data_IF_064866942631
#
_entry.id   IF_064866942631
#
_cell.length_a   1.000
_cell.length_b   1.000
_cell.length_c   1.000
_cell.angle_alpha   90.00
_cell.angle_beta   90.00
_cell.angle_gamma   90.00
#
_symmetry.space_group_name_H-M   'P 1'
#
loop_
_entity.id
_entity.type
_entity.pdbx_description
1 polymer ?
#
# COMPACT_ATOMS: atom_id res chain seq x y z
N UNK A 1 -16.85 -33.57 10.23
CA UNK A 1 -16.95 -32.18 9.99
C UNK A 1 -15.97 -31.37 9.09
N UNK A 2 -15.85 -31.11 7.88
CA UNK A 2 -14.98 -30.78 7.48
C UNK A 2 -15.55 -29.34 6.96
N UNK A 3 -14.33 -28.73 7.75
CA UNK A 3 -14.47 -27.08 7.91
C UNK A 3 -13.74 -26.61 6.06
N UNK A 4 -14.68 -26.20 5.10
CA UNK A 4 -14.08 -25.81 3.69
C UNK A 4 -14.11 -24.31 4.02
N UNK A 5 -12.56 -24.10 3.70
CA UNK A 5 -12.01 -22.61 4.58
C UNK A 5 -11.98 -22.22 3.24
N UNK A 6 -13.18 -20.86 3.19
CA UNK A 6 -13.48 -20.07 2.16
C UNK A 6 -12.26 -19.19 1.83
N UNK A 7 -11.64 -19.22 0.88
CA UNK A 7 -10.64 -18.55 0.61
C UNK A 7 -11.15 -16.78 -0.21
N UNK A 8 -11.51 -16.15 0.69
CA UNK A 8 -11.39 -15.21 0.31
C UNK A 8 -10.36 -14.20 -0.32
N UNK A 9 -10.64 -13.79 -1.56
CA UNK A 9 -9.55 -13.34 -2.30
C UNK A 9 -10.54 -11.65 -2.60
N UNK A 10 -9.66 -10.86 -1.46
CA UNK A 10 -9.60 -9.67 -1.56
C UNK A 10 -9.11 -8.82 -3.07
N UNK A 11 -9.63 -8.53 -3.90
CA UNK A 11 -9.06 -7.70 -5.13
C UNK A 11 -8.88 -6.24 -4.51
N UNK A 12 -7.58 -5.84 -4.04
CA UNK A 12 -7.22 -4.51 -4.07
C UNK A 12 -7.43 -3.73 -5.67
N UNK A 13 -8.42 -2.57 -5.62
CA UNK A 13 -8.64 -1.95 -6.95
C UNK A 13 -7.77 -0.29 -6.31
N UNK A 14 -6.20 0.04 -7.12
CA UNK A 14 -5.83 1.31 -6.83
C UNK A 14 -6.21 1.91 -7.43
N UNK A 15 -7.06 3.10 -6.62
CA UNK A 15 -7.25 3.78 -6.91
C UNK A 15 -6.42 5.50 -6.78
N UNK A 16 -5.69 5.39 -8.28
CA UNK A 16 -4.70 7.11 -8.49
C UNK A 16 -5.78 7.88 -8.53
N UNK A 17 -6.25 8.86 -7.36
CA UNK A 17 -6.51 9.99 -7.34
C UNK A 17 -5.85 11.57 -7.42
N UNK A 18 -5.27 11.80 -9.04
CA UNK A 18 -4.35 13.15 -9.25
C UNK A 18 -5.18 14.39 -9.19
N UNK A 19 -4.75 14.85 -7.81
CA UNK A 19 -5.13 16.03 -7.54
C UNK A 19 -4.13 17.08 -8.10
N UNK A 20 -4.60 17.90 -9.22
CA UNK A 20 -3.82 18.62 -9.88
C UNK A 20 -3.52 20.16 -8.98
N UNK A 21 -2.22 20.26 -8.57
CA UNK A 21 -1.59 21.77 -7.93
C UNK A 21 -0.20 21.26 -7.87
N UNK A 22 1.00 21.69 -8.66
CA UNK A 22 2.19 22.05 -8.55
C UNK A 22 3.11 21.75 -7.40
N UNK A 23 2.89 20.87 -6.47
CA UNK A 23 3.61 19.64 -5.69
C UNK A 23 4.13 18.63 -6.35
N UNK A 24 5.26 18.09 -6.16
CA UNK A 24 5.54 17.01 -6.92
C UNK A 24 4.63 15.90 -6.67
N UNK A 25 4.59 15.03 -7.91
CA UNK A 25 3.20 14.09 -7.87
C UNK A 25 3.66 12.80 -6.59
N UNK A 26 3.08 13.26 -5.74
CA UNK A 26 2.54 12.52 -4.24
C UNK A 26 1.81 11.45 -4.72
N UNK A 27 1.74 9.93 -4.92
CA UNK A 27 0.86 8.87 -5.58
C UNK A 27 0.52 8.48 -3.52
N UNK A 28 -0.29 7.82 -3.29
CA UNK A 28 -0.84 7.12 -2.47
C UNK A 28 -0.99 5.74 -2.46
N UNK A 29 -0.68 4.69 -1.99
CA UNK A 29 -0.86 3.50 -1.91
C UNK A 29 -1.36 2.55 -0.82
N UNK A 30 -2.55 1.87 -0.14
CA UNK A 30 -3.00 0.99 0.50
C UNK A 30 -2.66 -0.32 0.31
N UNK A 31 -1.21 -0.93 1.45
CA UNK A 31 -0.86 -2.15 1.47
C UNK A 31 -1.42 -2.72 2.73
N UNK A 32 -2.17 -4.35 2.76
CA UNK A 32 -2.04 -4.91 3.86
C UNK A 32 -1.47 -6.01 4.36
N UNK A 33 -0.50 -5.29 5.46
CA UNK A 33 0.69 -6.22 5.73
C UNK A 33 0.40 -7.21 6.25
N UNK A 34 -0.83 -7.69 7.27
CA UNK A 34 -1.59 -8.78 8.11
C UNK A 34 -2.71 -8.25 8.74
N UNK A 35 -2.89 -8.91 9.35
CA UNK A 35 -4.45 -8.89 10.54
C UNK A 35 -3.81 -7.19 11.29
N UNK A 36 -2.85 -7.03 11.84
CA UNK A 36 -2.28 -5.67 11.83
C UNK A 36 -1.32 -5.10 11.64
N UNK A 37 -1.57 -3.75 11.45
CA UNK A 37 -0.70 -2.94 10.78
C UNK A 37 0.82 -2.40 12.06
N UNK A 38 1.89 -2.98 11.60
CA UNK A 38 3.07 -2.96 12.44
C UNK A 38 4.20 -1.73 11.71
N UNK A 39 4.01 -0.77 12.71
CA UNK A 39 4.56 0.83 11.74
C UNK A 39 5.80 0.34 11.35
N UNK A 40 6.49 -0.19 11.75
CA UNK A 40 8.26 -0.40 11.01
C UNK A 40 8.16 -1.29 9.54
N UNK A 41 7.16 -2.14 9.96
CA UNK A 41 6.80 -3.46 8.67
C UNK A 41 6.53 -2.60 7.50
N UNK A 42 5.55 -1.79 7.85
CA UNK A 42 4.79 -0.65 7.21
C UNK A 42 5.52 0.44 6.58
N UNK A 43 6.49 0.92 6.98
CA UNK A 43 7.48 2.00 6.67
C UNK A 43 8.65 1.17 5.56
N UNK A 44 9.15 0.30 5.92
CA UNK A 44 10.26 -0.70 5.38
C UNK A 44 9.36 -1.04 4.05
N UNK A 45 8.11 -1.91 3.92
CA UNK A 45 7.95 -1.87 3.24
C UNK A 45 7.78 -0.67 1.71
N UNK A 46 7.26 0.22 2.61
CA UNK A 46 6.79 1.27 1.47
C UNK A 46 8.26 1.91 1.09
N UNK A 47 9.01 2.00 1.99
CA UNK A 47 10.53 2.01 1.27
C UNK A 47 11.51 1.23 -0.09
N UNK A 48 10.67 -0.05 0.42
CA UNK A 48 11.40 -0.86 -0.22
C UNK A 48 10.41 -1.11 -2.01
N UNK A 49 9.31 -0.94 -1.38
CA UNK A 49 7.77 -1.10 -2.51
C UNK A 49 8.61 0.55 -3.59
N UNK A 50 8.33 1.68 -2.96
CA UNK A 50 8.40 3.02 -3.92
C UNK A 50 9.35 3.41 -3.59
N UNK A 51 10.34 3.16 -3.36
CA UNK A 51 11.57 4.16 -3.79
C UNK A 51 12.42 4.87 -2.86
N UNK A 52 11.74 4.57 -1.42
CA UNK A 52 12.04 5.41 -0.36
C UNK A 52 10.12 6.38 0.13
N UNK A 53 9.71 5.76 -0.27
CA UNK A 53 7.94 6.20 0.15
C UNK A 53 7.74 5.43 1.73
N UNK A 54 7.24 7.27 2.64
CA UNK A 54 6.81 7.13 3.38
C UNK A 54 5.37 5.98 3.92
N UNK A 55 5.76 5.14 4.96
CA UNK A 55 4.37 4.56 5.48
C UNK A 55 4.04 4.86 6.59
N UNK A 56 2.74 4.47 7.24
CA UNK A 56 1.40 5.37 7.78
C UNK A 56 0.91 3.84 8.06
N UNK A 57 0.44 3.91 9.23
CA UNK A 57 -1.12 2.53 9.65
C UNK A 57 -1.75 3.75 9.70
N UNK A 58 -2.90 3.35 9.04
CA UNK A 58 -4.50 3.54 9.43
C UNK A 58 -5.33 2.07 9.65
N UNK A 59 -5.73 2.33 10.74
CA UNK A 59 -5.94 0.81 11.29
C UNK A 59 -4.92 0.13 11.18
N UNK A 60 -5.77 -0.92 10.65
CA UNK A 60 -4.96 -2.16 10.15
C UNK A 60 -4.08 -2.44 8.90
N UNK A 61 -4.42 -1.05 8.12
CA UNK A 61 -3.78 -1.39 6.46
C UNK A 61 -2.65 0.37 6.75
N UNK A 62 -1.50 -0.42 5.61
CA UNK A 62 -0.41 0.57 5.70
C UNK A 62 -0.40 1.23 4.74
N UNK A 63 -0.70 2.84 4.82
CA UNK A 63 -0.63 3.84 3.86
C UNK A 63 0.80 4.43 3.65
N UNK A 64 1.28 4.00 2.33
CA UNK A 64 2.56 4.44 1.58
C UNK A 64 2.09 6.06 1.06
N UNK A 65 3.11 6.79 1.13
CA UNK A 65 3.00 7.98 0.18
C UNK A 65 4.40 7.73 -0.29
N UNK A 66 4.38 8.29 -1.47
CA UNK A 66 5.61 8.23 -2.41
C UNK A 66 5.25 9.16 -3.68
N UNK A 67 6.60 9.75 -4.41
CA UNK A 67 6.17 10.25 -5.42
C UNK A 67 6.13 9.27 -6.45
N UNK A 68 5.41 9.47 -7.41
CA UNK A 68 4.74 9.20 -8.49
C UNK A 68 5.58 8.76 -9.73
N UNK A 69 6.61 9.54 -9.98
CA UNK A 69 7.86 8.95 -10.71
C UNK A 69 8.12 7.60 -10.04
N UNK A 70 8.32 7.05 -9.25
CA UNK A 70 8.78 5.67 -8.56
C UNK A 70 7.55 4.78 -8.47
N UNK A 71 6.61 4.36 -9.52
CA UNK A 71 5.55 3.10 -9.21
C UNK A 71 6.07 1.82 -8.77
N UNK A 72 5.29 1.30 -7.90
CA UNK A 72 5.66 -0.11 -7.42
C UNK A 72 5.99 -1.22 -8.80
N UNK A 73 7.04 -2.13 -8.75
CA UNK A 73 7.47 -2.93 -9.42
C UNK A 73 5.89 -3.51 -10.38
N UNK A 74 5.38 -3.35 -11.61
CA UNK A 74 4.02 -4.32 -11.80
C UNK A 74 4.26 -5.45 -11.45
N UNK A 75 3.75 -6.38 -10.78
CA UNK A 75 3.60 -7.59 -10.27
C UNK A 75 3.01 -8.21 -11.17
N UNK A 76 3.51 -9.38 -12.32
CA UNK A 76 3.30 -10.10 -13.29
C UNK A 76 2.62 -11.53 -12.32
#
# INVERSE_FOLDING_TARGET
MKAVHAALLVAVVLVASSSSGVMADTCTAMINPGPTCDSGLCVANCQRQYGGGLGHCVGTRCKCVYTCAFPPPATN
#
